data_IF_060395803254
#
_entry.id   IF_060395803254
#
_cell.length_a   1.000
_cell.length_b   1.000
_cell.length_c   1.000
_cell.angle_alpha   90.00
_cell.angle_beta   90.00
_cell.angle_gamma   90.00
#
_symmetry.space_group_name_H-M   'P 1'
#
loop_
_entity.id
_entity.type
_entity.pdbx_description
1 polymer ?
#
# COMPACT_ATOMS: atom_id res chain seq x y z
N UNK A 1 4.35 -13.06 -9.16
CA UNK A 1 3.01 -13.50 -8.95
C UNK A 1 1.97 -12.50 -9.15
N UNK A 2 1.26 -13.17 -10.51
CA UNK A 2 0.23 -11.83 -10.18
C UNK A 2 -0.86 -11.76 -9.31
N UNK A 3 -1.12 -10.38 -8.88
CA UNK A 3 -2.13 -9.94 -7.90
C UNK A 3 -3.32 -9.37 -8.94
N UNK A 4 -4.36 -10.01 -9.02
CA UNK A 4 -5.55 -9.34 -9.50
C UNK A 4 -7.19 -9.41 -8.71
N UNK A 5 -7.74 -8.14 -8.62
CA UNK A 5 -8.55 -8.06 -7.08
C UNK A 5 -9.40 -6.64 -7.52
N UNK A 6 -10.83 -6.82 -7.39
CA UNK A 6 -11.51 -5.81 -7.65
C UNK A 6 -12.73 -5.69 -6.38
N UNK A 7 -12.54 -4.43 -6.55
CA UNK A 7 -14.12 -4.86 -5.21
C UNK A 7 -15.02 -3.25 -5.41
N UNK A 8 -16.14 -3.48 -4.98
CA UNK A 8 -17.18 -2.04 -5.10
C UNK A 8 -16.93 -0.88 -3.81
N UNK A 9 -17.07 0.06 -3.78
CA UNK A 9 -16.93 0.82 -3.05
C UNK A 9 -17.88 2.22 -3.56
N UNK A 10 -18.79 2.72 -1.97
CA UNK A 10 -19.98 2.89 -2.07
C UNK A 10 -19.90 4.50 -2.07
N UNK A 11 -19.01 5.15 -2.40
CA UNK A 11 -19.10 6.59 -2.81
C UNK A 11 -18.82 7.03 -4.14
N UNK A 12 -19.06 8.46 -4.34
CA UNK A 12 -18.76 9.05 -5.99
C UNK A 12 -17.21 9.16 -5.87
N UNK A 13 -16.94 8.84 -7.31
CA UNK A 13 -15.32 8.60 -7.51
C UNK A 13 -14.39 9.66 -7.24
N UNK A 14 -14.88 10.71 -7.55
CA UNK A 14 -14.06 11.87 -7.33
C UNK A 14 -13.79 11.84 -5.40
N UNK A 15 -15.06 11.64 -4.87
CA UNK A 15 -14.62 11.80 -3.17
C UNK A 15 -13.60 10.50 -2.82
N UNK A 16 -13.56 9.43 -3.46
CA UNK A 16 -12.87 7.84 -3.44
C UNK A 16 -11.42 8.82 -3.81
N UNK A 17 -11.26 9.31 -4.96
CA UNK A 17 -9.77 9.84 -5.63
C UNK A 17 -9.43 10.65 -4.64
N UNK A 18 -10.11 11.90 -4.00
CA UNK A 18 -9.38 12.87 -3.08
C UNK A 18 -8.86 12.16 -1.95
N UNK A 19 -9.83 11.39 -1.10
CA UNK A 19 -9.25 10.86 -0.29
C UNK A 19 -8.38 9.60 -0.07
N UNK A 20 -8.52 9.59 -1.42
CA UNK A 20 -7.56 8.20 -1.72
C UNK A 20 -5.71 9.14 -1.87
N UNK A 21 -5.76 10.21 -2.55
CA UNK A 21 -4.60 10.68 -2.77
C UNK A 21 -4.35 11.74 -1.46
N UNK A 22 -5.21 12.38 -0.49
CA UNK A 22 -5.06 12.87 0.64
C UNK A 22 -4.83 12.42 1.91
N UNK A 23 -5.25 11.07 2.04
CA UNK A 23 -5.69 10.55 3.12
C UNK A 23 -4.89 9.16 3.28
N UNK A 24 -3.69 8.68 2.81
CA UNK A 24 -3.40 7.32 2.60
C UNK A 24 -2.88 7.13 3.96
N UNK A 25 -2.37 8.38 4.89
CA UNK A 25 -1.91 8.54 5.74
C UNK A 25 -2.73 7.65 6.92
N UNK A 26 -4.12 7.93 6.81
CA UNK A 26 -5.14 7.81 7.55
C UNK A 26 -5.82 6.00 7.46
N UNK A 27 -5.35 5.17 6.42
CA UNK A 27 -5.19 3.95 5.75
C UNK A 27 -5.03 2.76 6.95
N UNK A 28 -3.93 2.73 7.81
CA UNK A 28 -3.50 2.04 8.73
C UNK A 28 -4.62 1.12 9.43
N UNK A 29 -5.55 1.46 10.14
CA UNK A 29 -6.40 0.93 10.67
C UNK A 29 -7.09 -0.03 10.15
N UNK A 30 -6.95 -0.22 9.03
CA UNK A 30 -7.57 -0.95 7.91
C UNK A 30 -6.68 -1.80 7.22
N UNK A 31 -5.56 -1.82 7.22
CA UNK A 31 -4.50 -1.82 6.49
C UNK A 31 -3.40 -3.59 7.48
N UNK A 32 -3.80 -4.70 7.35
CA UNK A 32 -3.18 -5.70 8.13
C UNK A 32 -1.82 -5.82 7.51
N UNK A 33 -0.56 -5.65 8.91
CA UNK A 33 0.46 -5.90 8.78
C UNK A 33 1.20 -4.81 8.43
N UNK A 34 0.56 -3.73 8.65
CA UNK A 34 1.03 -2.04 8.49
C UNK A 34 0.41 -1.32 9.81
N UNK A 35 1.55 -0.69 10.18
CA UNK A 35 1.29 0.17 11.61
C UNK A 35 1.13 1.35 11.35
N UNK A 36 1.36 1.88 10.32
CA UNK A 36 1.85 3.69 10.29
C UNK A 36 2.00 3.45 8.22
N UNK A 37 1.73 4.35 7.72
CA UNK A 37 1.91 5.17 6.42
C UNK A 37 2.74 6.35 7.00
N UNK A 38 4.06 6.97 6.90
CA UNK A 38 3.90 8.86 6.44
C UNK A 38 4.46 9.07 5.00
N UNK A 39 4.12 10.18 4.85
CA UNK A 39 4.54 10.50 3.43
C UNK A 39 5.88 11.17 3.75
N UNK A 40 6.43 10.34 2.47
CA UNK A 40 8.17 10.95 3.11
C UNK A 40 8.65 11.92 2.09
N UNK A 41 8.02 12.09 0.80
CA UNK A 41 7.97 13.03 -0.10
C UNK A 41 7.09 12.87 -1.30
N UNK A 42 6.86 14.49 -1.32
CA UNK A 42 6.11 15.49 -2.15
C UNK A 42 6.69 15.59 -3.29
N UNK A 43 6.52 14.86 -4.89
CA UNK A 43 7.11 15.04 -6.01
C UNK A 43 6.37 16.03 -6.74
N UNK A 44 5.17 15.64 -7.02
CA UNK A 44 4.35 16.53 -7.50
C UNK A 44 2.71 16.61 -7.33
N UNK A 45 2.75 17.77 -7.43
CA UNK A 45 1.04 18.34 -7.29
C UNK A 45 0.45 19.09 -8.17
N UNK A 46 -0.02 18.46 -9.08
CA UNK A 46 -0.89 19.40 -10.32
C UNK A 46 -2.10 18.77 -10.14
N UNK A 47 -3.56 20.08 -11.03
CA UNK A 47 -4.27 19.18 -11.44
C UNK A 47 -4.64 18.31 -12.14
N UNK A 48 -3.60 17.50 -12.71
CA UNK A 48 -3.84 16.58 -14.20
C UNK A 48 -3.47 15.09 -13.23
N UNK A 49 -1.55 15.44 -12.71
CA UNK A 49 -1.27 14.56 -12.07
C UNK A 49 -0.75 14.98 -10.48
N UNK A 50 -0.19 13.77 -9.61
CA UNK A 50 0.01 13.82 -8.33
C UNK A 50 1.43 12.87 -8.19
N UNK A 51 2.31 13.06 -7.52
CA UNK A 51 3.31 12.00 -7.42
C UNK A 51 4.27 12.09 -5.99
N UNK A 52 4.05 11.28 -4.70
CA UNK A 52 4.50 10.65 -3.45
C UNK A 52 5.35 9.87 -3.30
N UNK A 53 5.99 9.73 -2.47
CA UNK A 53 6.77 8.69 -1.76
C UNK A 53 6.34 8.34 0.12
N UNK A 54 5.89 7.15 0.16
CA UNK A 54 5.57 6.40 1.11
C UNK A 54 6.79 6.08 2.27
N UNK A 55 6.77 5.74 3.31
CA UNK A 55 7.19 4.77 3.91
C UNK A 55 6.28 3.90 5.11
N UNK A 56 6.04 2.73 4.71
CA UNK A 56 4.94 1.93 5.53
C UNK A 56 5.84 1.02 6.03
N UNK A 57 5.18 1.57 7.87
CA UNK A 57 5.91 0.64 8.76
C UNK A 57 4.92 -0.66 8.99
N UNK A 58 5.79 -1.68 9.12
CA UNK A 58 5.73 -2.88 9.12
C UNK A 58 4.98 -3.40 10.44
N UNK A 59 3.96 -4.27 11.28
CA UNK A 59 3.92 -4.90 11.80
C UNK A 59 5.38 -6.03 12.12
N UNK A 60 6.28 -5.38 13.18
CA UNK A 60 7.42 -6.21 12.93
C UNK A 60 7.15 -7.93 13.69
N UNK A 61 6.04 -8.00 14.24
CA UNK A 61 5.21 -9.17 14.58
C UNK A 61 5.68 -10.17 14.12
N UNK A 62 4.89 -10.38 12.37
CA UNK A 62 4.71 -11.21 11.40
C UNK A 62 5.84 -11.56 11.48
N UNK A 63 7.54 -10.94 11.26
CA UNK A 63 8.45 -11.39 10.68
C UNK A 63 9.04 -12.66 11.73
N UNK A 64 9.17 -14.15 11.04
CA UNK A 64 9.19 -15.22 11.36
C UNK A 64 10.30 -15.14 12.38
N UNK A 65 10.85 -15.61 13.43
CA UNK A 65 11.60 -15.57 14.63
C UNK A 65 12.92 -16.07 14.10
N UNK A 66 13.23 -16.92 13.60
CA UNK A 66 14.84 -17.11 12.56
C UNK A 66 15.04 -15.97 12.26
N UNK A 67 14.25 -15.41 11.91
CA UNK A 67 14.75 -14.15 10.17
C UNK A 67 14.92 -12.94 11.12
N UNK A 68 14.20 -12.39 12.81
CA UNK A 68 14.13 -11.43 13.78
C UNK A 68 15.63 -10.70 13.75
N UNK A 69 17.00 -11.68 13.81
CA UNK A 69 17.93 -11.14 14.28
C UNK A 69 18.82 -10.17 12.96
N UNK A 70 18.43 -10.53 11.99
CA UNK A 70 18.92 -10.44 10.29
C UNK A 70 17.95 -9.38 9.76
N UNK A 71 16.48 -9.50 9.98
CA UNK A 71 15.71 -8.23 9.24
C UNK A 71 15.20 -7.88 10.13
N UNK A 72 15.20 -7.36 11.90
CA UNK A 72 14.16 -6.37 12.31
C UNK A 72 14.61 -5.15 12.35
N UNK A 73 15.92 -5.02 12.55
CA UNK A 73 16.78 -3.69 12.25
C UNK A 73 16.70 -3.18 10.72
N UNK A 74 16.58 -3.73 9.60
CA UNK A 74 16.19 -3.39 8.24
C UNK A 74 14.93 -3.64 7.61
N UNK A 75 14.00 -4.18 8.38
CA UNK A 75 12.97 -4.60 7.31
C UNK A 75 11.75 -4.01 8.37
N UNK A 76 11.26 -3.50 9.10
CA UNK A 76 10.30 -2.35 9.98
C UNK A 76 9.34 -1.66 8.87
N UNK A 77 9.77 -1.41 7.61
CA UNK A 77 8.96 -1.14 6.68
C UNK A 77 9.30 -1.49 5.31
N UNK A 78 8.23 -0.69 4.43
CA UNK A 78 8.61 -1.33 2.83
C UNK A 78 8.42 0.55 1.88
N UNK A 79 9.12 0.81 1.26
CA UNK A 79 8.89 2.06 0.37
C UNK A 79 8.00 2.12 -0.76
N UNK A 80 6.82 2.77 -0.86
CA UNK A 80 6.75 2.76 -2.34
C UNK A 80 6.45 4.36 -2.79
N UNK A 81 6.69 4.63 -4.14
CA UNK A 81 6.43 5.33 -4.99
C UNK A 81 5.47 5.26 -5.47
N UNK A 82 4.29 6.38 -5.77
CA UNK A 82 2.83 6.80 -6.32
C UNK A 82 2.91 7.77 -6.86
N UNK A 83 1.74 7.50 -8.33
CA UNK A 83 1.87 8.21 -8.92
C UNK A 83 0.17 8.42 -9.56
N UNK A 84 -0.37 9.43 -9.30
CA UNK A 84 -2.00 9.67 -9.36
C UNK A 84 -2.23 10.19 -11.06
N UNK A 85 -2.52 9.48 -11.81
CA UNK A 85 -3.11 10.49 -13.21
C UNK A 85 -4.32 10.62 -12.94
N UNK A 86 -5.01 11.55 -12.55
CA UNK A 86 -6.75 12.08 -12.57
C UNK A 86 -7.61 11.78 -14.19
N UNK A 87 -6.92 12.37 -15.28
CA UNK A 87 -7.69 12.10 -16.56
C UNK A 87 -7.47 10.64 -16.46
N UNK A 88 -7.10 9.51 -16.19
CA UNK A 88 -6.89 8.48 -16.54
C UNK A 88 -7.77 8.02 -15.36
N UNK A 89 -7.77 8.31 -13.84
CA UNK A 89 -8.84 7.61 -12.82
C UNK A 89 -7.72 6.27 -12.34
N UNK A 90 -6.17 6.42 -12.73
CA UNK A 90 -5.65 5.35 -12.26
C UNK A 90 -4.32 6.24 -11.42
N UNK A 91 -3.67 5.42 -10.40
CA UNK A 91 -2.89 5.19 -9.44
C UNK A 91 -1.75 4.11 -9.62
N UNK A 92 -0.54 4.49 -10.26
CA UNK A 92 0.35 3.86 -10.83
C UNK A 92 1.47 3.48 -8.84
N UNK A 93 1.79 2.86 -8.62
CA UNK A 93 2.69 1.88 -7.50
C UNK A 93 3.99 1.56 -7.72
N UNK A 94 5.11 1.28 -7.06
CA UNK A 94 5.93 0.68 -7.34
C UNK A 94 6.12 0.33 -5.33
N UNK A 95 6.81 -0.91 -4.74
CA UNK A 95 6.35 -0.90 -3.75
C UNK A 95 8.55 -1.26 -4.33
N UNK A 96 9.34 -1.21 -2.80
CA UNK A 96 10.61 -1.18 -2.67
C UNK A 96 11.72 -1.32 -1.44
N UNK A 97 12.88 -2.06 -1.49
CA UNK A 97 13.00 -1.69 0.21
C UNK A 97 14.22 -0.60 -0.17
N UNK A 98 14.88 0.23 0.95
CA UNK A 98 15.58 1.44 1.02
C UNK A 98 17.40 0.35 0.97
N UNK A 99 17.60 -0.25 1.82
CA UNK A 99 18.59 -1.10 1.87
C UNK A 99 18.46 -2.78 1.07
N UNK A 100 17.49 -2.87 0.54
CA UNK A 100 17.20 -4.38 -0.65
C UNK A 100 16.26 -3.98 -1.45
N UNK A 101 16.82 -3.24 -2.08
CA UNK A 101 16.38 -2.85 -3.61
C UNK A 101 15.65 -3.95 -4.50
N UNK A 102 16.40 -4.38 -4.34
CA UNK A 102 16.55 -6.22 -5.57
C UNK A 102 16.21 -7.10 -4.65
N UNK A 103 15.70 -6.82 -3.28
CA UNK A 103 15.06 -8.08 -2.58
C UNK A 103 13.47 -8.61 -2.96
N UNK A 104 12.76 -7.99 -3.57
CA UNK A 104 11.63 -7.43 -4.24
C UNK A 104 11.01 -6.59 -5.63
N UNK A 105 10.64 -7.36 -6.42
CA UNK A 105 10.01 -6.17 -7.19
C UNK A 105 8.54 -5.76 -7.06
N UNK A 106 7.39 -4.93 -6.54
CA UNK A 106 5.82 -5.22 -6.44
C UNK A 106 5.84 -3.69 -7.05
N UNK A 107 4.81 -3.84 -8.38
CA UNK A 107 4.30 -3.07 -8.99
C UNK A 107 2.98 -3.07 -9.50
N UNK A 108 2.22 -1.84 -9.73
CA UNK A 108 0.47 -2.21 -9.94
C UNK A 108 0.06 -1.12 -9.92
N UNK A 109 -1.02 -1.33 -10.62
CA UNK A 109 -2.27 -0.25 -10.43
C UNK A 109 -3.52 -0.12 -9.67
N UNK A 110 -3.88 0.60 -9.44
CA UNK A 110 -5.00 0.95 -9.04
C UNK A 110 -5.97 1.26 -9.93
N UNK A 111 -7.14 1.05 -10.36
CA UNK A 111 -7.87 1.82 -11.61
C UNK A 111 -9.30 1.45 -11.26
N UNK A 112 -9.61 3.44 -11.12
CA UNK A 112 -10.87 3.30 -10.34
C UNK A 112 -11.95 3.43 -11.17
N UNK A 113 -13.22 2.89 -10.97
CA UNK A 113 -14.03 2.91 -12.14
C UNK A 113 -15.16 3.04 -12.01
N UNK A 114 -15.80 4.28 -12.67
CA UNK A 114 -17.39 4.82 -11.94
C UNK A 114 -18.06 3.53 -12.62
N UNK A 115 -19.31 3.27 -11.52
CA UNK A 115 -20.00 2.54 -11.96
C UNK A 115 -21.99 2.74 -11.55
N UNK A 116 -21.42 4.28 -10.71
CA UNK A 116 -23.06 4.87 -10.93
C UNK A 116 -22.74 6.24 -9.86
N UNK A 117 -23.44 7.37 -10.16
CA UNK A 117 -23.64 8.71 -9.57
C UNK A 117 -22.35 8.34 -7.72
N UNK A 118 -23.53 7.75 -7.29
CA UNK A 118 -22.81 7.42 -5.26
C UNK A 118 -22.04 5.67 -5.52
N UNK A 119 -21.41 5.03 -6.97
CA UNK A 119 -20.51 3.66 -6.46
C UNK A 119 -19.47 3.58 -7.76
N UNK A 120 -18.55 3.33 -6.71
CA UNK A 120 -17.14 3.10 -7.87
C UNK A 120 -16.59 1.28 -8.11
N UNK A 121 -16.02 0.55 -8.98
CA UNK A 121 -15.50 -0.52 -8.27
C UNK A 121 -13.78 0.32 -8.80
N UNK A 122 -13.02 -0.28 -7.99
CA UNK A 122 -11.22 -0.50 -7.87
C UNK A 122 -11.33 -1.50 -8.08
N UNK A 123 -10.39 -1.61 -9.55
CA UNK A 123 -9.29 -2.75 -9.90
C UNK A 123 -8.42 -2.63 -9.82
N UNK A 124 -7.54 -3.74 -8.61
CA UNK A 124 -6.15 -3.34 -8.13
C UNK A 124 -5.57 -4.81 -9.07
N UNK A 125 -4.22 -4.43 -9.63
CA UNK A 125 -3.60 -5.18 -10.71
C UNK A 125 -2.09 -4.93 -10.25
N UNK A 126 -1.06 -6.03 -9.71
CA UNK A 126 0.04 -6.24 -9.27
C UNK A 126 1.10 -7.28 -9.64
N UNK A 127 2.08 -6.83 -10.09
CA UNK A 127 3.03 -8.13 -10.03
C UNK A 127 4.09 -8.23 -8.98
N UNK A 128 4.01 -8.93 -8.04
CA UNK A 128 5.08 -9.38 -6.75
C UNK A 128 5.59 -10.69 -6.81
N UNK A 129 7.32 -10.02 -7.34
CA UNK A 129 8.15 -11.25 -7.87
C UNK A 129 9.59 -10.82 -6.38
N UNK A 130 9.60 -11.98 -5.22
CA UNK A 130 10.63 -12.38 -4.42
C UNK A 130 11.52 -12.46 -4.96
N UNK A 131 12.46 -11.93 -4.48
CA UNK A 131 14.22 -12.44 -4.93
C UNK A 131 14.74 -12.53 -3.41
N UNK A 132 14.18 -13.36 -2.66
CA UNK A 132 15.19 -14.11 -1.42
C UNK A 132 16.55 -13.86 -1.32
N UNK A 133 16.59 -14.35 -2.28
CA UNK A 133 18.47 -14.80 -2.55
C UNK A 133 19.14 -13.69 -2.42
N UNK A 134 18.36 -12.76 -3.10
CA UNK A 134 19.47 -11.27 -3.27
C UNK A 134 19.60 -10.63 -1.26
N UNK A 135 18.60 -11.02 -0.78
CA UNK A 135 19.39 -10.59 1.24
C UNK A 135 20.38 -10.91 1.24
N UNK A 136 21.66 -9.62 1.46
CA UNK A 136 22.62 -9.94 1.50
C UNK A 136 22.59 -9.66 3.33
N UNK A 137 24.11 -10.09 3.97
CA UNK A 137 23.85 -10.73 5.24
C UNK A 137 23.76 -11.79 5.88
N UNK A 138 22.96 -13.08 5.12
CA UNK A 138 22.48 -14.05 5.56
C UNK A 138 23.58 -14.94 5.51
N UNK A 139 24.19 -15.82 6.34
CA UNK A 139 24.97 -16.97 6.20
C UNK A 139 24.49 -18.28 5.46
N UNK A 140 25.82 -18.36 4.50
CA UNK A 140 24.96 -19.48 3.29
C UNK A 140 24.17 -20.47 3.93
N UNK A 141 24.35 -21.34 4.96
CA UNK A 141 23.46 -22.01 5.58
C UNK A 141 22.17 -21.46 6.28
N UNK A 142 21.81 -20.91 6.16
CA UNK A 142 20.50 -20.24 7.02
C UNK A 142 20.16 -19.25 5.44
N UNK A 143 20.49 -19.05 4.44
CA UNK A 143 20.20 -18.41 3.23
C UNK A 143 18.34 -19.09 2.60
N UNK A 144 19.48 -21.30 2.17
CA UNK A 144 18.78 -21.78 2.06
C UNK A 144 17.95 -22.45 2.68
N UNK A 145 17.72 -22.07 3.48
CA UNK A 145 16.77 -22.81 4.43
C UNK A 145 15.43 -21.50 4.50
N UNK A 146 15.83 -20.72 4.64
CA UNK A 146 15.46 -18.98 4.72
C UNK A 146 14.50 -18.63 3.08
N UNK A 147 15.24 -18.56 2.18
CA UNK A 147 14.40 -18.12 1.24
C UNK A 147 13.06 -18.31 1.20
N UNK A 148 12.58 -19.75 1.15
CA UNK A 148 10.67 -19.91 1.54
C UNK A 148 9.98 -19.10 2.36
N UNK A 149 10.86 -18.54 3.91
CA UNK A 149 10.09 -17.87 4.31
C UNK A 149 10.00 -16.29 4.41
N UNK A 150 11.49 -15.53 3.69
CA UNK A 150 11.69 -14.54 3.32
C UNK A 150 10.18 -14.31 2.20
N UNK A 151 10.24 -15.11 1.04
CA UNK A 151 9.13 -14.92 0.09
C UNK A 151 7.91 -14.99 0.67
N UNK A 152 7.53 -16.33 1.77
CA UNK A 152 6.45 -15.52 2.59
C UNK A 152 6.04 -14.73 3.28
N UNK A 153 7.29 -13.68 3.82
CA UNK A 153 7.22 -12.91 4.29
C UNK A 153 6.71 -11.41 3.74
N UNK A 154 7.37 -11.52 2.70
CA UNK A 154 6.77 -10.27 1.65
C UNK A 154 5.58 -10.35 1.07
N UNK A 155 5.21 -11.72 0.78
CA UNK A 155 3.55 -12.04 0.46
C UNK A 155 2.23 -11.63 1.39
N UNK A 156 2.92 -11.88 2.86
CA UNK A 156 1.94 -11.70 4.07
C UNK A 156 1.80 -10.20 4.38
N UNK A 157 3.02 -9.67 4.07
CA UNK A 157 2.84 -7.68 3.95
C UNK A 157 1.77 -7.15 2.77
N UNK A 158 2.80 -7.58 1.68
CA UNK A 158 1.74 -6.96 0.59
C UNK A 158 0.13 -6.99 0.02
N UNK A 159 -0.03 -8.38 -0.02
CA UNK A 159 -1.22 -8.87 -0.46
C UNK A 159 -1.75 -8.71 0.24
N UNK A 160 -2.06 -9.13 1.53
CA UNK A 160 -3.21 -8.81 2.13
C UNK A 160 -3.25 -7.18 2.60
N UNK A 161 -2.89 -6.44 2.24
CA UNK A 161 -2.86 -5.04 2.60
C UNK A 161 -3.43 -5.06 1.35
N UNK A 162 -2.88 -5.05 -0.11
CA UNK A 162 -3.49 -4.92 -1.24
C UNK A 162 -4.91 -5.20 -0.92
N UNK A 163 -5.09 -6.35 -0.45
CA UNK A 163 -6.49 -6.55 -0.58
C UNK A 163 -7.74 -6.10 0.34
N UNK A 164 -7.21 -5.70 1.35
CA UNK A 164 -8.15 -4.75 2.31
C UNK A 164 -8.10 -3.51 2.01
N UNK A 165 -7.54 -2.77 0.88
CA UNK A 165 -7.73 -1.70 0.49
C UNK A 165 -8.79 -1.12 0.35
N UNK A 166 -9.60 -1.84 -0.76
CA UNK A 166 -10.96 -1.26 -1.00
C UNK A 166 -11.88 -0.93 0.14
N UNK A 167 -11.94 -2.13 1.28
CA UNK A 167 -12.31 -1.37 2.64
C UNK A 167 -11.34 -0.14 3.32
N UNK A 168 -10.87 -0.48 3.31
CA UNK A 168 -9.35 1.13 3.84
C UNK A 168 -10.22 2.48 3.13
N UNK A 169 -10.21 2.15 1.93
CA UNK A 169 -10.97 3.88 1.31
C UNK A 169 -12.19 3.72 1.37
N UNK A 170 -13.17 2.78 1.71
CA UNK A 170 -14.46 3.41 1.91
C UNK A 170 -14.50 3.66 3.33
N UNK A 171 -13.92 3.37 4.01
CA UNK A 171 -13.53 4.08 5.39
C UNK A 171 -13.26 5.76 5.89
N UNK A 172 -12.16 5.37 5.23
CA UNK A 172 -11.65 6.87 5.26
C UNK A 172 -12.62 7.61 4.53
N UNK A 173 -13.37 7.07 3.84
CA UNK A 173 -13.81 8.52 2.82
C UNK A 173 -15.30 8.52 3.69
N UNK A 174 -15.80 7.82 4.19
CA UNK A 174 -17.01 7.79 5.52
C UNK A 174 -17.02 8.74 6.21
N UNK A 175 -15.46 9.34 6.83
CA UNK A 175 -15.02 9.63 8.18
C UNK A 175 -15.45 11.38 7.56
N UNK A 176 -15.42 11.62 6.69
CA UNK A 176 -16.26 13.16 6.35
C UNK A 176 -17.62 13.44 6.48
N UNK A 177 -17.95 12.75 6.54
CA UNK A 177 -19.63 12.89 7.10
C UNK A 177 -20.36 13.16 8.47
N UNK A 178 -18.99 12.84 9.87
CA UNK A 178 -19.36 13.44 11.26
C UNK A 178 -18.74 14.83 11.30
N UNK A 179 -18.02 15.15 10.48
CA UNK A 179 -17.54 17.02 11.04
C UNK A 179 -18.02 17.87 10.37
N UNK A 180 -19.28 17.34 9.92
CA UNK A 180 -20.07 18.67 9.33
C UNK A 180 -21.53 19.45 10.00
N UNK A 181 -21.81 18.80 10.73
CA UNK A 181 -23.53 18.69 11.78
C UNK A 181 -23.48 19.23 12.88
N UNK A 182 -21.86 19.79 13.15
CA UNK A 182 -21.96 20.58 14.57
C UNK A 182 -21.53 22.63 14.40
N UNK A 183 -22.38 22.36 13.80
CA UNK A 183 -22.02 24.72 13.31
C UNK A 183 -22.83 25.45 12.38
N UNK A 184 -24.34 25.18 12.48
CA UNK A 184 -24.88 25.85 12.24
C UNK A 184 -26.01 26.13 13.11
N UNK A 185 -26.09 27.25 14.38
CA UNK A 185 -27.00 27.60 15.48
C UNK A 185 -26.24 28.88 15.34
N UNK A 186 -26.03 29.59 14.46
CA UNK A 186 -26.67 31.38 14.88
C UNK A 186 -27.48 31.96 14.10
#
# INVERSE_FOLDING_TARGET
MKISHSAMIHFPIERVYDAFLTRMAQLPPWLPSIDKIEVTRVLSLTTHQAEADYKWHIDTQIIPVILRPFLRSNMNHIRSTTVWCAQKRVVNFEFYHDDYRELFDCKGTFSLVEQSHNSMRIDIDADLYPYPERLAGLPNWVAKKSIPLIEKLILDILRPSLMALPEALQAITAISEDTHIIGRSS
#
